data_IF_776882202956
#
_entry.id   IF_776882202956
#
_cell.length_a   1.000
_cell.length_b   1.000
_cell.length_c   1.000
_cell.angle_alpha   90.00
_cell.angle_beta   90.00
_cell.angle_gamma   90.00
#
_symmetry.space_group_name_H-M   'P 1'
#
loop_
_entity.id
_entity.type
_entity.pdbx_description
1 polymer ?
#
# COMPACT_ATOMS: atom_id res chain seq x y z
N UNK A 1 -13.86 20.60 43.63
CA UNK A 1 -13.55 21.39 42.09
C UNK A 1 -12.20 21.26 41.87
N UNK A 2 -11.39 21.59 42.34
CA UNK A 2 -9.63 20.85 42.08
C UNK A 2 -9.59 19.53 41.60
N UNK A 3 -10.19 19.00 41.64
CA UNK A 3 -9.94 17.25 41.38
C UNK A 3 -10.40 17.13 40.12
N UNK A 4 -11.78 17.95 39.74
CA UNK A 4 -12.26 18.00 38.56
C UNK A 4 -11.96 18.71 37.12
N UNK A 5 -11.29 19.76 37.63
CA UNK A 5 -10.74 20.72 36.73
C UNK A 5 -9.26 19.98 36.47
N UNK A 6 -8.81 19.68 37.12
CA UNK A 6 -7.52 18.66 37.05
C UNK A 6 -7.80 17.58 35.71
N UNK A 7 -8.81 16.94 36.18
CA UNK A 7 -9.14 16.07 35.50
C UNK A 7 -9.73 16.43 33.62
N UNK A 8 -10.22 17.37 34.05
CA UNK A 8 -10.85 17.97 32.22
C UNK A 8 -9.56 18.63 32.01
N UNK A 9 -8.47 19.36 32.56
CA UNK A 9 -7.43 19.65 31.61
C UNK A 9 -6.30 18.42 31.15
N UNK A 10 -6.31 17.79 32.09
CA UNK A 10 -5.51 16.54 31.54
C UNK A 10 -6.42 15.70 30.35
N UNK A 11 -7.61 15.48 30.55
CA UNK A 11 -8.60 15.17 29.22
C UNK A 11 -8.53 16.11 28.07
N UNK A 12 -8.44 17.29 27.92
CA UNK A 12 -7.91 17.85 27.09
C UNK A 12 -6.71 17.64 26.37
N UNK A 13 -6.02 17.68 27.23
CA UNK A 13 -4.10 17.70 26.88
C UNK A 13 -4.10 16.17 26.20
N UNK A 14 -4.55 14.93 26.67
CA UNK A 14 -4.28 14.22 26.10
C UNK A 14 -5.13 14.15 24.86
N UNK A 15 -6.60 14.42 24.35
CA UNK A 15 -6.93 14.75 22.95
C UNK A 15 -5.96 15.79 22.03
N UNK A 16 -5.63 16.23 22.84
CA UNK A 16 -4.72 18.01 21.59
C UNK A 16 -3.39 16.63 21.25
N UNK A 17 -2.86 15.64 22.03
CA UNK A 17 -1.63 15.20 21.74
C UNK A 17 -2.22 13.97 20.91
N UNK A 18 -3.18 13.26 21.15
CA UNK A 18 -3.91 12.77 19.98
C UNK A 18 -4.18 13.17 18.85
N UNK A 19 -4.58 13.74 18.47
CA UNK A 19 -4.89 14.94 17.43
C UNK A 19 -3.75 15.14 16.60
N UNK A 20 -2.22 15.82 17.16
CA UNK A 20 -1.35 15.98 16.91
C UNK A 20 -0.67 14.70 16.30
N UNK A 21 -0.94 13.66 17.21
CA UNK A 21 -0.44 12.71 16.38
C UNK A 21 -1.04 12.13 15.06
N UNK A 22 -1.85 12.10 15.17
CA UNK A 22 -2.98 11.37 13.89
C UNK A 22 -2.84 12.31 12.77
N UNK A 23 -2.65 13.55 12.99
CA UNK A 23 -2.25 15.38 11.65
C UNK A 23 -0.53 14.66 11.36
N UNK A 24 0.40 14.26 12.64
CA UNK A 24 1.31 13.39 12.10
C UNK A 24 1.95 12.35 11.54
N UNK A 25 1.03 11.07 11.75
CA UNK A 25 0.86 10.28 10.99
C UNK A 25 0.24 10.52 10.33
N UNK A 26 -0.79 10.96 9.28
CA UNK A 26 -1.57 11.49 7.66
C UNK A 26 -0.88 11.59 7.33
N UNK A 27 0.38 13.16 7.92
CA UNK A 27 1.66 13.46 6.91
C UNK A 27 2.65 12.38 6.58
N UNK A 28 2.91 11.88 7.20
CA UNK A 28 3.62 10.57 6.98
C UNK A 28 3.13 9.85 5.93
N UNK A 29 1.75 9.34 6.02
CA UNK A 29 1.58 8.37 5.11
C UNK A 29 0.94 9.20 3.87
N UNK A 30 0.52 10.50 3.53
CA UNK A 30 1.02 11.49 2.41
C UNK A 30 2.24 10.99 1.64
N UNK A 31 3.31 11.24 2.27
CA UNK A 31 4.92 10.79 2.09
C UNK A 31 5.12 9.33 1.82
N UNK A 32 4.81 8.60 2.13
CA UNK A 32 4.65 7.14 1.61
C UNK A 32 3.51 7.19 0.25
N UNK A 33 2.50 7.66 0.33
CA UNK A 33 1.68 7.80 -1.07
C UNK A 33 2.56 8.17 -1.82
N UNK A 34 2.89 9.31 -1.69
CA UNK A 34 4.00 10.28 -3.19
C UNK A 34 4.93 9.48 -3.66
N UNK A 35 5.90 8.85 -2.30
CA UNK A 35 7.12 8.25 -2.71
C UNK A 35 6.49 6.61 -3.65
N UNK A 36 5.60 5.98 -3.07
CA UNK A 36 4.62 5.10 -4.01
C UNK A 36 4.17 5.10 -5.07
N UNK A 37 3.83 6.55 -5.11
CA UNK A 37 3.04 7.01 -6.87
C UNK A 37 4.19 6.82 -7.73
N UNK A 38 5.42 8.05 -7.06
CA UNK A 38 6.71 7.48 -8.50
C UNK A 38 6.83 6.62 -8.30
N UNK A 39 7.38 5.67 -7.50
CA UNK A 39 8.00 3.94 -7.49
C UNK A 39 7.23 3.27 -8.41
N UNK A 40 5.60 3.55 -8.83
CA UNK A 40 4.97 2.96 -9.15
C UNK A 40 5.24 3.34 -10.48
N UNK A 41 5.50 4.55 -11.38
CA UNK A 41 5.75 5.00 -12.45
C UNK A 41 6.93 4.56 -13.10
N UNK A 42 7.69 4.50 -12.35
CA UNK A 42 9.21 3.60 -12.82
C UNK A 42 8.95 2.35 -13.38
N UNK A 43 9.16 2.39 -15.09
CA UNK A 43 8.81 1.09 -15.88
C UNK A 43 9.17 -0.15 -15.30
N UNK A 44 10.61 -0.24 -14.78
CA UNK A 44 11.05 -1.36 -14.41
C UNK A 44 10.33 -2.01 -12.87
N UNK A 45 9.47 -1.41 -12.19
CA UNK A 45 8.67 -2.20 -11.83
C UNK A 45 7.02 -1.97 -12.13
N UNK A 46 7.00 -0.91 -12.71
CA UNK A 46 5.79 -1.64 -13.61
C UNK A 46 6.01 -2.97 -14.21
N UNK A 47 6.74 -2.47 -14.64
CA UNK A 47 6.77 -4.52 -15.48
C UNK A 47 7.14 -5.30 -14.90
N UNK A 48 7.32 -5.45 -13.65
CA UNK A 48 7.61 -6.69 -12.53
C UNK A 48 6.10 -6.87 -12.24
N UNK A 49 5.58 -5.75 -11.62
CA UNK A 49 4.61 -5.90 -10.87
C UNK A 49 2.80 -6.36 -11.62
N UNK A 50 3.21 -6.03 -13.20
CA UNK A 50 2.09 -6.55 -14.27
C UNK A 50 2.27 -7.60 -14.85
N UNK A 51 3.29 -8.59 -13.89
CA UNK A 51 3.42 -9.83 -14.72
C UNK A 51 2.15 -10.84 -13.97
N UNK A 52 1.82 -11.60 -14.79
CA UNK A 52 0.92 -12.60 -14.43
C UNK A 52 1.33 -13.58 -13.25
N UNK A 53 2.84 -13.95 -13.54
CA UNK A 53 3.68 -15.03 -12.54
C UNK A 53 5.02 -14.34 -12.27
N UNK A 54 5.17 -14.65 -11.10
CA UNK A 54 6.52 -13.38 -10.62
C UNK A 54 7.92 -14.70 -10.82
N UNK A 55 8.82 -14.24 -11.11
CA UNK A 55 9.83 -15.03 -11.07
C UNK A 55 10.63 -14.83 -9.60
N UNK A 56 11.82 -15.82 -9.38
CA UNK A 56 12.40 -15.66 -8.05
C UNK A 56 13.58 -14.08 -7.82
N UNK A 57 13.83 -13.48 -9.11
CA UNK A 57 13.89 -12.24 -8.94
C UNK A 57 13.39 -11.24 -8.63
N UNK A 58 11.88 -11.60 -9.09
CA UNK A 58 11.34 -10.66 -8.97
C UNK A 58 10.26 -10.39 -7.63
N UNK A 59 10.60 -10.99 -7.00
CA UNK A 59 9.98 -11.34 -6.12
C UNK A 59 10.99 -10.85 -4.72
N UNK A 60 12.21 -11.09 -5.13
CA UNK A 60 13.49 -10.15 -4.04
C UNK A 60 13.25 -9.18 -4.23
N UNK A 61 13.16 -8.43 -5.42
CA UNK A 61 13.52 -6.73 -5.88
C UNK A 61 12.09 -6.08 -4.93
N UNK A 62 10.58 -7.37 -5.57
CA UNK A 62 9.17 -6.55 -4.71
C UNK A 62 9.55 -6.51 -3.15
N UNK A 63 10.15 -7.74 -2.47
CA UNK A 63 10.43 -7.64 -0.47
C UNK A 63 11.34 -6.30 -0.48
N UNK A 64 12.56 -6.15 -1.00
CA UNK A 64 13.14 -5.17 -1.19
C UNK A 64 12.61 -3.62 -1.34
N UNK A 65 11.52 -3.20 -2.47
CA UNK A 65 11.01 -2.47 -2.09
C UNK A 65 9.92 -2.39 -0.88
N UNK A 66 9.18 -2.80 -1.04
CA UNK A 66 7.93 -3.10 0.13
C UNK A 66 8.94 -2.67 1.18
N UNK A 67 10.01 -3.61 1.84
CA UNK A 67 10.80 -3.81 2.74
C UNK A 67 11.24 -2.40 3.23
N UNK A 68 11.86 -1.28 2.22
CA UNK A 68 11.95 0.13 2.09
C UNK A 68 11.05 1.06 2.39
N UNK A 69 9.52 0.62 2.11
CA UNK A 69 8.30 1.50 2.10
C UNK A 69 8.40 1.14 4.06
N UNK A 70 8.39 -0.12 4.36
CA UNK A 70 8.61 -0.15 5.77
C UNK A 70 9.42 0.52 6.61
N UNK A 71 10.72 0.70 6.31
CA UNK A 71 11.88 1.18 6.48
C UNK A 71 11.10 3.07 6.62
N UNK A 72 10.81 3.36 5.28
CA UNK A 72 10.66 4.81 5.78
C UNK A 72 9.15 4.71 6.49
N UNK A 73 8.46 4.66 6.95
CA UNK A 73 7.25 4.37 8.15
C UNK A 73 8.07 4.34 9.23
N UNK A 74 9.37 3.92 9.38
CA UNK A 74 9.78 3.96 10.83
C UNK A 74 10.30 4.78 10.94
N UNK A 75 10.82 5.40 9.67
CA UNK A 75 11.86 6.81 9.76
C UNK A 75 10.75 8.05 10.06
N UNK A 76 9.82 8.05 9.55
CA UNK A 76 8.91 9.26 9.43
C UNK A 76 8.06 9.14 10.54
N UNK A 77 8.19 7.86 11.53
CA UNK A 77 7.88 7.75 13.12
C UNK A 77 7.61 8.91 13.80
N UNK A 78 6.66 8.93 14.94
CA UNK A 78 6.47 10.14 15.82
C UNK A 78 6.85 9.43 17.17
N UNK A 79 8.00 9.78 17.62
CA UNK A 79 8.09 9.98 18.95
C UNK A 79 6.59 10.06 20.23
N UNK A 80 6.02 9.49 21.04
CA UNK A 80 5.63 9.48 22.02
C UNK A 80 5.75 8.20 23.47
N UNK A 81 5.68 9.21 24.07
CA UNK A 81 6.51 8.80 25.32
C UNK A 81 7.41 7.41 25.37
N UNK A 82 8.56 7.68 24.61
CA UNK A 82 9.72 6.78 24.40
C UNK A 82 9.09 5.91 23.49
N UNK A 83 8.01 5.65 22.93
CA UNK A 83 7.88 4.42 21.21
C UNK A 83 7.31 5.47 20.42
N UNK A 84 8.11 4.86 19.23
CA UNK A 84 7.85 5.56 17.78
C UNK A 84 6.60 4.54 17.02
N UNK A 85 5.73 5.27 17.19
CA UNK A 85 4.22 5.32 16.77
C UNK A 85 4.72 5.86 15.18
N UNK A 86 3.93 4.98 14.04
CA UNK A 86 4.83 4.61 12.91
C UNK A 86 4.19 4.41 11.82
N UNK A 87 4.02 4.19 10.52
CA UNK A 87 3.34 3.50 9.23
C UNK A 87 3.95 2.61 8.72
N UNK A 88 4.72 1.66 9.46
CA UNK A 88 5.56 0.95 8.88
C UNK A 88 4.90 -0.36 8.15
N UNK A 89 3.88 -0.92 8.67
CA UNK A 89 3.40 -2.06 8.45
C UNK A 89 2.46 -1.37 7.01
N UNK A 90 2.28 -0.05 6.79
CA UNK A 90 1.30 0.32 5.58
C UNK A 90 2.18 -0.56 4.03
N UNK A 91 3.68 -0.44 4.36
CA UNK A 91 4.34 -0.53 3.28
C UNK A 91 4.61 -2.49 2.92
N UNK A 92 4.48 -2.90 4.39
CA UNK A 92 4.81 -4.36 4.71
C UNK A 92 3.57 -5.25 4.12
N UNK A 93 2.41 -4.86 4.71
CA UNK A 93 1.29 -5.73 3.96
C UNK A 93 0.67 -5.50 2.68
N UNK A 94 0.65 -4.06 1.99
CA UNK A 94 0.39 -3.65 0.89
C UNK A 94 1.32 -4.83 0.05
N UNK A 95 2.60 -4.72 0.48
CA UNK A 95 3.51 -5.59 -0.70
C UNK A 95 2.94 -7.36 -0.22
N UNK A 96 2.84 -7.49 1.02
CA UNK A 96 1.88 -8.95 1.18
C UNK A 96 0.50 -9.53 0.46
N UNK A 97 -0.12 -8.54 0.10
CA UNK A 97 -1.60 -8.57 -0.61
C UNK A 97 -1.41 -8.13 -1.92
N UNK A 98 -0.43 -8.15 -2.00
CA UNK A 98 -0.34 -7.35 -3.59
C UNK A 98 0.41 -8.28 -4.20
N UNK A 99 1.72 -8.56 -4.00
CA UNK A 99 2.65 -9.51 -4.58
C UNK A 99 2.59 -11.06 -3.59
N UNK A 100 2.05 -11.23 -2.78
CA UNK A 100 2.11 -12.70 -2.16
C UNK A 100 2.60 -12.64 -1.20
N UNK A 101 3.10 -14.17 -0.35
CA UNK A 101 3.07 -14.32 1.07
C UNK A 101 5.17 -14.35 1.30
N UNK A 102 5.57 -14.76 0.14
CA UNK A 102 7.12 -14.26 0.00
C UNK A 102 7.30 -12.84 0.10
N UNK A 103 6.94 -11.78 -0.93
CA UNK A 103 7.02 -10.78 -0.78
C UNK A 103 6.69 -9.75 1.21
N UNK A 104 5.41 -10.34 1.01
CA UNK A 104 5.24 -10.16 2.58
C UNK A 104 6.09 -10.31 3.68
N UNK A 105 6.03 -11.41 3.67
CA UNK A 105 6.82 -12.27 4.88
C UNK A 105 8.85 -11.63 4.80
N UNK A 106 9.39 -11.38 3.48
CA UNK A 106 10.48 -10.79 3.96
C UNK A 106 10.24 -9.22 4.02
N UNK A 107 9.92 -8.36 3.37
CA UNK A 107 9.62 -7.11 3.32
C UNK A 107 9.24 -6.48 5.35
N UNK A 108 8.47 -7.96 5.80
CA UNK A 108 8.38 -7.99 7.30
C UNK A 108 9.79 -8.22 7.86
N UNK A 109 10.43 -8.60 7.43
CA UNK A 109 11.50 -9.31 8.04
C UNK A 109 12.66 -8.02 7.61
N UNK A 110 12.95 -7.73 6.90
CA UNK A 110 13.64 -6.61 6.29
C UNK A 110 13.37 -5.13 7.33
N UNK A 111 11.69 -4.61 7.08
CA UNK A 111 11.04 -3.87 8.48
C UNK A 111 11.47 -4.14 9.71
N UNK A 112 11.22 -5.06 10.06
CA UNK A 112 11.09 -5.24 11.63
C UNK A 112 12.43 -5.40 12.23
N UNK A 113 13.17 -6.08 11.37
CA UNK A 113 14.88 -6.16 11.76
C UNK A 113 15.48 -4.51 11.93
N UNK A 114 15.65 -4.18 10.84
CA UNK A 114 15.28 -2.41 10.86
C UNK A 114 15.07 -2.18 12.13
N UNK A 115 13.72 -2.09 12.65
CA UNK A 115 13.00 -1.32 13.50
C UNK A 115 13.73 -1.57 14.89
N UNK A 116 14.00 -3.06 14.97
CA UNK A 116 15.15 -3.44 16.30
C UNK A 116 16.21 -2.42 16.39
N UNK A 117 16.59 -2.85 15.63
CA UNK A 117 18.41 -1.88 14.88
C UNK A 117 17.97 -0.29 15.09
N UNK A 118 17.27 0.30 14.82
CA UNK A 118 17.15 1.80 15.14
C UNK A 118 16.73 1.96 16.57
N UNK A 119 15.73 0.95 17.52
CA UNK A 119 15.10 1.36 18.85
C UNK A 119 15.82 -0.13 19.49
N UNK A 120 17.14 -0.10 19.48
CA UNK A 120 17.92 -1.10 20.69
C UNK A 120 17.34 -1.00 21.83
N UNK A 121 16.71 -1.64 22.53
CA UNK A 121 16.32 -1.28 23.83
C UNK A 121 15.11 -0.37 24.18
N UNK A 122 14.52 0.28 22.99
CA UNK A 122 13.51 1.20 23.12
C UNK A 122 12.44 0.13 23.88
N UNK A 123 11.34 0.49 24.40
CA UNK A 123 10.09 -0.76 25.39
C UNK A 123 9.32 -1.13 24.38
N UNK A 124 9.34 -0.81 23.54
CA UNK A 124 8.37 -1.29 21.99
C UNK A 124 9.10 -1.78 21.04
N UNK A 125 10.44 -1.88 21.52
CA UNK A 125 11.60 -2.76 20.22
C UNK A 125 11.14 -4.09 19.33
N UNK A 126 10.68 -4.47 20.34
CA UNK A 126 10.58 -6.56 20.49
C UNK A 126 9.77 -6.41 19.67
N UNK A 127 8.32 -5.71 20.86
CA UNK A 127 6.98 -6.30 20.16
C UNK A 127 6.44 -5.21 18.61
N UNK A 128 6.89 -3.96 18.64
CA UNK A 128 6.76 -3.90 17.19
C UNK A 128 7.74 -4.71 16.18
N UNK A 129 8.73 -5.22 16.51
CA UNK A 129 9.46 -6.49 15.33
C UNK A 129 8.65 -7.57 15.12
N UNK A 130 7.89 -7.88 16.07
CA UNK A 130 7.42 -8.89 15.96
C UNK A 130 5.96 -8.64 15.32
N UNK A 131 5.44 -7.85 15.71
CA UNK A 131 4.04 -7.39 14.88
C UNK A 131 4.62 -7.07 13.54
N UNK A 132 5.28 -6.80 13.30
CA UNK A 132 5.58 -6.17 11.54
C UNK A 132 6.03 -7.68 10.74
N UNK A 133 6.78 -8.48 11.35
CA UNK A 133 6.98 -9.98 10.74
C UNK A 133 5.66 -10.66 10.79
N UNK A 134 4.62 -10.83 11.31
CA UNK A 134 3.45 -11.53 11.49
C UNK A 134 2.81 -10.98 10.85
N UNK A 135 2.79 -9.19 10.51
CA UNK A 135 2.02 -8.78 9.63
C UNK A 135 1.87 -8.94 8.34
N UNK A 136 3.88 -9.05 7.59
CA UNK A 136 4.17 -9.44 6.36
C UNK A 136 3.57 -11.09 6.05
N UNK A 137 2.94 -12.02 7.19
CA UNK A 137 2.74 -13.50 7.25
C UNK A 137 1.08 -13.66 6.79
N UNK A 138 0.71 -12.72 7.59
CA UNK A 138 -0.92 -12.48 7.76
C UNK A 138 -1.39 -11.75 6.02
N UNK A 139 -0.91 -10.82 5.89
CA UNK A 139 -0.61 -10.11 4.51
C UNK A 139 -0.58 -11.37 3.30
N UNK A 140 0.55 -11.92 3.41
CA UNK A 140 0.54 -13.36 2.66
C UNK A 140 -0.71 -14.31 2.25
N UNK A 141 -1.15 -14.14 3.48
CA UNK A 141 -2.72 -15.29 3.69
C UNK A 141 -3.88 -14.50 3.02
N UNK A 142 -4.20 -13.11 3.33
CA UNK A 142 -4.92 -12.00 2.52
C UNK A 142 -4.65 -12.59 1.03
N UNK A 143 -3.69 -12.45 0.62
CA UNK A 143 -3.10 -12.69 -1.13
C UNK A 143 -4.02 -13.56 -1.77
N UNK A 144 -3.92 -14.62 -0.73
CA UNK A 144 -4.08 -16.19 -1.07
C UNK A 144 -5.78 -16.34 -1.29
N UNK A 145 -6.56 -15.52 -0.66
CA UNK A 145 -7.98 -15.54 0.37
C UNK A 145 -9.07 -14.43 -0.46
N UNK A 146 -7.81 -12.99 -0.83
CA UNK A 146 -8.68 -12.18 -1.55
C UNK A 146 -9.03 -12.13 -3.00
N UNK A 147 -10.29 -11.63 -3.24
CA UNK A 147 -10.64 -11.44 -4.84
C UNK A 147 -9.86 -10.12 -5.05
N UNK A 148 -9.37 -9.98 -6.24
CA UNK A 148 -8.88 -8.28 -6.92
C UNK A 148 -9.32 -7.25 -6.12
N UNK A 149 -10.88 -7.12 -6.39
CA UNK A 149 -11.66 -6.21 -5.90
C UNK A 149 -11.53 -5.95 -4.91
N UNK A 150 -11.49 -6.65 -3.73
CA UNK A 150 -12.19 -6.77 -2.23
C UNK A 150 -10.43 -6.68 -1.61
N UNK A 151 -9.54 -6.68 -2.26
CA UNK A 151 -7.79 -6.57 -1.50
C UNK A 151 -7.79 -5.61 -0.48
N UNK A 152 -8.16 -4.32 -0.96
CA UNK A 152 -8.35 -3.21 -0.12
C UNK A 152 -8.91 -2.75 1.10
N UNK A 153 -10.11 -3.72 0.49
CA UNK A 153 -10.98 -4.39 2.13
C UNK A 153 -10.16 -4.93 3.46
N UNK A 154 -9.91 -5.99 2.57
CA UNK A 154 -9.38 -7.33 3.33
C UNK A 154 -7.71 -6.87 4.05
N UNK A 155 -7.30 -5.48 3.50
CA UNK A 155 -6.27 -4.74 4.00
C UNK A 155 -6.31 -3.45 4.90
N UNK A 156 -7.50 -3.21 5.03
CA UNK A 156 -8.30 -2.49 5.83
C UNK A 156 -8.37 -2.89 7.03
N UNK A 157 -9.72 -4.29 7.15
CA UNK A 157 -10.18 -5.05 8.27
C UNK A 157 -8.39 -5.84 8.86
N UNK A 158 -7.82 -6.54 7.91
CA UNK A 158 -6.45 -6.64 8.30
C UNK A 158 -5.11 -5.76 8.82
N UNK A 159 -5.33 -4.62 8.49
CA UNK A 159 -4.38 -3.42 8.80
C UNK A 159 -4.45 -2.93 10.76
N UNK A 160 -6.49 -3.60 10.77
CA UNK A 160 -6.82 -2.89 12.38
C UNK A 160 -6.77 -4.24 13.14
N UNK A 161 -6.23 -5.03 12.54
CA UNK A 161 -6.35 -6.16 13.31
C UNK A 161 -5.27 -6.80 14.11
N UNK A 162 -4.07 -6.63 12.93
CA UNK A 162 -2.26 -6.19 13.06
C UNK A 162 -2.17 -5.13 14.24
N UNK A 163 -2.90 -3.94 14.15
CA UNK A 163 -2.97 -3.03 15.14
C UNK A 163 -2.96 -3.67 16.71
N UNK A 164 -4.48 -3.80 16.30
CA UNK A 164 -4.43 -4.64 17.70
C UNK A 164 -3.76 -5.54 18.53
N UNK A 165 -3.14 -6.39 17.69
CA UNK A 165 -2.24 -7.54 17.99
C UNK A 165 -1.05 -6.57 18.53
N UNK A 166 -0.56 -5.47 17.66
CA UNK A 166 0.37 -4.44 18.05
C UNK A 166 0.13 -4.29 19.94
N UNK A 167 -0.99 -4.00 19.86
CA UNK A 167 -1.12 -3.02 21.26
C UNK A 167 -1.15 -4.23 22.35
N UNK A 168 -1.82 -5.50 22.15
CA UNK A 168 -1.44 -6.60 23.27
C UNK A 168 -0.19 -7.30 23.38
N UNK A 169 1.09 -6.92 22.28
CA UNK A 169 2.20 -7.59 22.56
C UNK A 169 2.79 -6.67 22.88
N UNK A 170 2.74 -4.94 22.78
CA UNK A 170 3.33 -4.30 24.14
C UNK A 170 2.52 -4.12 25.19
N UNK A 171 1.64 -4.59 25.45
CA UNK A 171 0.54 -4.55 26.48
C UNK A 171 1.55 -6.16 27.57
N UNK A 172 2.26 -7.18 26.91
CA UNK A 172 2.63 -7.78 26.90
C UNK A 172 3.80 -8.39 27.37
N UNK A 173 4.46 -7.60 26.58
CA UNK A 173 5.71 -8.11 26.54
C UNK A 173 7.19 -6.42 27.04
N UNK A 174 5.92 -5.57 26.94
CA UNK A 174 6.69 -3.97 27.72
C UNK A 174 6.97 -3.36 29.33
N UNK A 175 7.42 -3.50 29.48
CA UNK A 175 7.58 -3.11 31.06
C UNK A 175 8.67 -1.43 31.12
N UNK A 176 8.34 -0.92 32.25
CA UNK A 176 7.24 -1.40 33.09
C UNK A 176 5.63 -1.39 32.79
N UNK A 177 4.23 -2.37 33.36
CA UNK A 177 3.13 -2.20 32.65
C UNK A 177 2.44 -0.70 32.49
N UNK A 178 2.85 0.16 33.54
CA UNK A 178 2.27 1.19 33.59
C UNK A 178 2.78 2.46 32.42
N UNK A 179 4.19 1.99 31.73
CA UNK A 179 4.91 3.25 30.82
C UNK A 179 4.10 2.46 29.38
N UNK A 180 3.64 1.24 29.57
CA UNK A 180 3.03 0.45 28.12
C UNK A 180 1.52 0.49 27.89
N UNK A 181 1.03 0.90 28.85
CA UNK A 181 -0.38 1.60 29.07
C UNK A 181 -0.54 2.57 28.67
N UNK A 182 0.30 3.88 29.55
CA UNK A 182 0.16 5.22 28.91
C UNK A 182 0.43 5.11 27.46
N UNK A 183 1.77 4.58 26.82
CA UNK A 183 1.77 4.63 25.21
C UNK A 183 0.86 3.66 24.63
N UNK A 184 -0.01 3.30 25.19
CA UNK A 184 -0.87 2.14 24.09
C UNK A 184 -2.18 2.86 24.25
N UNK A 185 -2.43 3.71 25.26
CA UNK A 185 -3.63 4.67 25.27
C UNK A 185 -3.72 5.58 24.23
N UNK A 186 -1.87 6.37 24.38
CA UNK A 186 -1.61 7.63 23.30
C UNK A 186 -1.83 7.15 21.97
N UNK A 187 -1.23 5.94 21.42
CA UNK A 187 -1.13 5.74 19.90
C UNK A 187 -2.05 4.93 19.72
N UNK A 188 -2.82 3.61 20.10
CA UNK A 188 -4.03 3.07 19.68
C UNK A 188 -4.73 3.69 19.03
N UNK A 189 -5.57 4.69 19.33
CA UNK A 189 -6.26 5.12 17.93
C UNK A 189 -6.08 5.53 16.71
N UNK A 190 -5.02 6.81 16.73
CA UNK A 190 -3.97 7.44 15.77
C UNK A 190 -3.06 6.58 14.85
N UNK A 191 -2.74 5.51 15.28
CA UNK A 191 -1.99 4.15 14.72
C UNK A 191 -2.66 3.34 14.11
N UNK A 192 -3.68 3.14 14.79
CA UNK A 192 -4.92 2.10 13.95
C UNK A 192 -5.51 2.54 12.65
N UNK A 193 -5.90 4.14 12.82
CA UNK A 193 -6.88 4.72 11.91
C UNK A 193 -5.73 5.18 10.77
N UNK A 194 -4.58 5.75 11.05
CA UNK A 194 -3.82 5.84 9.97
C UNK A 194 -3.40 4.81 9.20
N UNK A 195 -2.73 3.95 9.25
CA UNK A 195 -2.29 2.63 8.92
C UNK A 195 -3.02 1.72 8.28
N UNK A 196 -4.89 1.57 8.82
CA UNK A 196 -5.57 0.94 7.94
C UNK A 196 -5.98 1.20 6.61
N UNK A 197 -6.08 2.55 7.27
CA UNK A 197 -6.65 3.82 5.32
C UNK A 197 -5.59 3.64 5.03
N UNK A 198 -4.33 4.00 5.41
CA UNK A 198 -3.11 3.75 4.44
C UNK A 198 -2.59 2.69 3.71
N UNK A 199 -3.40 1.22 3.93
CA UNK A 199 -2.94 0.00 3.74
C UNK A 199 -4.14 0.05 2.41
N UNK A 200 -5.36 0.30 3.15
CA UNK A 200 -6.45 0.48 2.15
C UNK A 200 -6.10 1.16 0.71
N UNK A 201 -5.43 2.44 0.88
CA UNK A 201 -5.13 3.86 0.29
C UNK A 201 -3.96 3.23 -0.87
N UNK A 202 -3.10 2.50 -0.25
CA UNK A 202 -1.84 2.15 -1.19
C UNK A 202 -2.35 1.12 -1.92
N UNK A 203 -3.08 0.18 -1.86
CA UNK A 203 -3.63 -0.84 -2.39
C UNK A 203 -4.33 -0.67 -3.73
N UNK A 204 -5.11 0.54 -3.50
CA UNK A 204 -5.77 1.01 -4.09
C UNK A 204 -5.09 1.82 -5.33
N UNK A 205 -4.62 2.59 -5.26
CA UNK A 205 -3.33 2.99 -5.89
C UNK A 205 -2.23 2.26 -6.68
N UNK A 206 -2.00 1.39 -6.54
CA UNK A 206 -1.17 0.36 -6.96
C UNK A 206 -2.11 -0.84 -8.23
N UNK A 207 -3.19 -1.12 -7.45
CA UNK A 207 -3.76 -1.74 -8.30
C UNK A 207 -4.86 -0.90 -9.43
N UNK A 208 -4.78 0.29 -9.47
CA UNK A 208 -5.10 1.43 -10.19
C UNK A 208 -4.05 1.71 -11.44
N UNK A 209 -2.83 1.63 -10.81
CA UNK A 209 -1.46 1.67 -12.22
C UNK A 209 -1.58 -0.08 -12.82
N UNK A 210 -2.16 -1.25 -12.21
CA UNK A 210 -1.98 -2.53 -13.12
C UNK A 210 -3.25 -1.95 -13.90
N UNK A 211 -4.05 -1.88 -13.71
CA UNK A 211 -5.56 -1.80 -14.45
C UNK A 211 -5.25 -0.97 -15.49
N UNK A 212 -4.82 -0.11 -15.36
CA UNK A 212 -4.24 1.18 -16.71
C UNK A 212 -3.92 -0.07 -17.89
N UNK A 213 -2.64 -0.95 -17.48
CA UNK A 213 -2.43 -1.59 -18.63
C UNK A 213 -3.13 -2.46 -19.61
N UNK A 214 -4.13 -3.17 -18.59
CA UNK A 214 -5.37 -3.74 -19.51
C UNK A 214 -6.45 -3.32 -20.18
N UNK A 215 -6.70 -1.81 -19.37
CA UNK A 215 -7.69 -0.73 -20.24
C UNK A 215 -6.97 -0.47 -21.11
N UNK A 216 -5.67 -0.05 -21.47
CA UNK A 216 -5.22 0.23 -23.00
C UNK A 216 -5.12 -0.68 -23.67
N UNK A 217 -5.12 -1.71 -23.20
CA UNK A 217 -4.84 -3.37 -24.74
C UNK A 217 -6.04 -3.47 -24.52
N UNK A 218 -6.70 -3.72 -23.94
CA UNK A 218 -8.55 -3.74 -24.26
C UNK A 218 -8.77 -2.73 -25.07
N UNK A 219 -8.48 -1.08 -25.10
CA UNK A 219 -9.05 -0.44 -26.29
C UNK A 219 -8.14 -0.69 -27.27
N UNK A 220 -6.79 -0.90 -27.45
CA UNK A 220 -5.91 -0.98 -28.42
C UNK A 220 -6.75 -2.42 -29.24
N UNK A 221 -7.18 -3.52 -28.88
CA UNK A 221 -7.91 -4.59 -28.89
C UNK A 221 -9.10 -4.40 -30.16
N UNK A 222 -10.21 -3.22 -29.31
CA UNK A 222 -11.29 -2.95 -29.93
C UNK A 222 -10.73 -2.09 -30.73
N UNK A 223 -9.97 -1.16 -30.95
CA UNK A 223 -9.64 -0.47 -32.32
C UNK A 223 -9.23 -1.16 -33.24
N UNK A 224 -8.48 -2.52 -32.88
CA UNK A 224 -7.61 -3.29 -34.32
C UNK A 224 -9.10 -3.81 -34.59
N UNK A 225 -9.95 -4.82 -33.80
CA UNK A 225 -11.20 -4.72 -34.30
C UNK A 225 -12.15 -4.51 -35.30
N UNK A 226 -12.40 -3.13 -34.59
CA UNK A 226 -13.17 -2.33 -35.63
C UNK A 226 -12.75 -1.70 -36.93
N UNK A 227 -11.28 -1.34 -36.79
CA UNK A 227 -10.84 -1.37 -38.11
C UNK A 227 -10.60 -2.80 -38.95
N UNK A 228 -10.88 -3.60 -38.42
CA UNK A 228 -10.49 -5.40 -39.21
C UNK A 228 -12.32 -5.13 -39.92
N UNK A 229 -13.41 -4.88 -39.21
CA UNK A 229 -14.45 -4.94 -39.25
C UNK A 229 -15.18 -3.94 -40.41
N UNK A 230 -14.41 -2.81 -40.43
CA UNK A 230 -14.91 -1.82 -41.39
C UNK A 230 -13.77 -1.93 -42.50
N UNK A 231 -12.88 -2.63 -43.01
CA UNK A 231 -12.39 -2.66 -43.79
C UNK A 231 -12.27 -4.44 -44.54
N UNK A 232 -12.59 -5.27 -43.80
CA UNK A 232 -13.17 -6.65 -44.24
C UNK A 232 -13.93 -6.83 -45.44
N UNK A 233 -15.00 -5.73 -45.66
CA UNK A 233 -15.73 -6.32 -47.13
C UNK A 233 -15.01 -5.97 -48.19
N UNK A 234 -14.09 -4.71 -48.00
CA UNK A 234 -13.19 -4.13 -49.17
C UNK A 234 -12.07 -5.11 -49.43
N UNK A 235 -11.85 -6.29 -48.76
CA UNK A 235 -10.92 -7.05 -49.09
C UNK A 235 -11.42 -8.55 -49.60
N UNK A 236 -12.83 -8.47 -49.75
CA UNK A 236 -13.52 -9.67 -50.88
C UNK A 236 -13.68 -9.25 -51.87
N UNK A 237 -13.76 -7.76 -52.34
CA UNK A 237 -13.66 -7.47 -53.91
C UNK A 237 -12.14 -6.80 -53.80
N UNK A 238 -10.97 -7.19 -53.67
CA UNK A 238 -9.77 -6.24 -54.04
C UNK A 238 -10.31 -5.46 -55.45
N UNK A 239 -9.86 -4.43 -55.50
CA UNK A 239 -9.84 -3.04 -56.44
C UNK A 239 -9.08 -2.24 -56.25
N UNK A 240 -8.22 -0.85 -56.90
CA UNK A 240 -7.75 0.22 -56.81
C UNK A 240 -8.78 1.03 -55.82
N UNK A 241 -10.47 0.99 -56.06
CA UNK A 241 -11.09 1.89 -55.36
C UNK A 241 -11.33 0.93 -53.89
N UNK A 242 -11.06 -0.02 -53.96
CA UNK A 242 -11.15 -0.61 -51.97
C UNK A 242 -9.48 -0.58 -51.62
N UNK A 243 -8.37 -0.47 -52.44
CA UNK A 243 -7.36 -0.02 -51.26
C UNK A 243 -7.47 1.57 -51.03
N UNK A 244 -7.62 2.49 -51.95
CA UNK A 244 -8.46 3.87 -51.21
C UNK A 244 -9.35 3.61 -50.08
N UNK A 245 -10.01 2.64 -50.07
CA UNK A 245 -11.02 3.36 -48.99
C UNK A 245 -10.60 2.40 -47.84
N UNK A 246 -9.86 1.32 -48.01
CA UNK A 246 -8.89 0.89 -46.88
C UNK A 246 -8.13 2.06 -46.13
N UNK A 247 -7.41 2.37 -46.83
CA UNK A 247 -6.53 3.51 -46.43
C UNK A 247 -7.06 4.85 -45.34
N UNK A 248 -8.40 4.95 -46.43
CA UNK A 248 -9.01 6.23 -45.58
C UNK A 248 -9.87 6.30 -44.39
N UNK A 249 -10.23 4.86 -44.13
CA UNK A 249 -10.53 4.23 -43.13
C UNK A 249 -10.03 3.77 -42.08
N UNK A 250 -8.49 3.23 -42.30
CA UNK A 250 -7.05 3.37 -41.24
C UNK A 250 -7.14 4.69 -41.17
N UNK A 251 -6.95 5.75 -42.00
CA UNK A 251 -6.50 7.01 -41.23
C UNK A 251 -7.17 7.94 -40.38
N UNK A 252 -8.58 7.70 -40.89
CA UNK A 252 -9.91 8.62 -39.98
C UNK A 252 -10.00 7.61 -38.54
N UNK A 253 -9.69 6.26 -38.79
CA UNK A 253 -9.51 5.61 -37.15
C UNK A 253 -8.54 6.04 -36.95
N UNK A 254 -7.45 6.44 -37.16
CA UNK A 254 -6.06 7.19 -36.42
C UNK A 254 -6.33 7.94 -36.07
N UNK A 255 -6.47 9.49 -36.97
CA UNK A 255 -6.84 10.62 -37.11
C UNK A 255 -7.62 11.18 -35.78
N UNK A 256 -9.04 10.44 -35.83
CA UNK A 256 -10.05 10.65 -35.14
C UNK A 256 -9.45 10.53 -33.43
N UNK A 257 -8.74 9.74 -33.30
CA UNK A 257 -8.27 9.17 -31.91
C UNK A 257 -6.54 10.36 -31.51
N UNK A 258 -5.75 10.53 -32.25
CA UNK A 258 -4.82 11.77 -31.84
C UNK A 258 -5.57 12.92 -31.51
N UNK A 259 -6.44 13.24 -31.73
CA UNK A 259 -7.45 14.35 -30.97
C UNK A 259 -8.18 14.39 -29.86
N UNK A 260 -8.62 12.86 -29.73
CA UNK A 260 -8.89 12.59 -27.89
C UNK A 260 -7.32 11.97 -27.27
N UNK A 261 -6.54 11.71 -27.11
CA UNK A 261 -5.36 11.73 -26.44
C UNK A 261 -5.07 13.20 -26.11
#
# INVERSE_FOLDING_TARGET
>A
MQETFLKYAFSEMELILMVELLRNLTNNLGYIILIAFFVSRVGSFKKIVQKDKFKKKDLIVLSIIFGAFGILGTYTGTEVNGAIANTRIIGVMTGGILCGPFVGTMAGIIAGVHRLIVDIGGITSIPCTITTIISGIVAGTIYSKSNENNKWLYGLFGGLLIEILEMILILTMAHPFSSALTIVKSIYFPMSFANAIGIAILILIIQKILKEKEEIAAKQAQIALEIANKTLPYFREMNENSLEQICGIIKESIYMRMLYL
#
